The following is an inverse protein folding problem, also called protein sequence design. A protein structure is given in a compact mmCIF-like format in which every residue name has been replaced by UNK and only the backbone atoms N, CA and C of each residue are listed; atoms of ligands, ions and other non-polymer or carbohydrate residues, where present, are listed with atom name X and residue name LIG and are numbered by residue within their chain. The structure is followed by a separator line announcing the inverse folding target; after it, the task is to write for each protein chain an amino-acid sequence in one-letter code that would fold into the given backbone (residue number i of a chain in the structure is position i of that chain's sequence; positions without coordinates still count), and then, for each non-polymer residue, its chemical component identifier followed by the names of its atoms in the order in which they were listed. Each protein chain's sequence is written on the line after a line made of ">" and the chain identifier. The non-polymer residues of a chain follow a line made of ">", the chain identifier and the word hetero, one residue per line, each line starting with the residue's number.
data_IF_849999263704
#
_entry.id   IF_849999263704
#
_cell.length_a   1.000
_cell.length_b   1.000
_cell.length_c   1.000
_cell.angle_alpha   90.00
_cell.angle_beta   90.00
_cell.angle_gamma   90.00
#
_symmetry.space_group_name_H-M   'P 1'
#
loop_
_entity.id
_entity.type
_entity.pdbx_description
1 polymer ?
#
# COMPACT_ATOMS: atom_id res chain seq x y z
N UNK A 1 24.23 61.14 -35.13
CA UNK A 1 24.10 60.62 -33.33
C UNK A 1 22.93 60.11 -32.78
N UNK A 2 22.71 59.10 -33.03
CA UNK A 2 21.54 58.82 -32.49
C UNK A 2 21.32 58.01 -31.10
N UNK A 3 20.72 58.59 -30.40
CA UNK A 3 20.57 58.13 -29.31
C UNK A 3 20.02 57.10 -28.90
N UNK A 4 20.29 55.40 -28.28
CA UNK A 4 19.56 54.35 -28.15
C UNK A 4 18.62 54.59 -27.02
N UNK A 5 17.27 54.67 -27.03
CA UNK A 5 16.51 55.00 -25.92
C UNK A 5 16.34 53.31 -25.41
N UNK A 6 16.89 53.17 -24.30
CA UNK A 6 17.03 52.27 -23.37
C UNK A 6 15.55 52.04 -22.49
N UNK A 7 14.93 50.93 -23.40
CA UNK A 7 13.49 50.85 -22.45
C UNK A 7 13.74 50.27 -21.17
N UNK A 8 13.20 50.38 -20.27
CA UNK A 8 13.05 49.68 -19.11
C UNK A 8 12.61 48.61 -19.26
N UNK A 9 13.61 47.58 -18.65
CA UNK A 9 13.04 46.15 -18.59
C UNK A 9 11.95 46.29 -17.55
N UNK A 10 11.16 45.43 -17.71
CA UNK A 10 9.69 45.46 -16.77
C UNK A 10 10.51 44.59 -15.28
N UNK A 11 10.98 45.19 -14.18
CA UNK A 11 10.87 44.66 -12.65
C UNK A 11 10.17 43.45 -13.06
N UNK A 12 10.76 42.00 -13.03
CA UNK A 12 10.25 40.92 -12.54
C UNK A 12 9.30 40.51 -11.65
N UNK A 13 8.11 40.68 -11.72
CA UNK A 13 7.57 40.73 -10.45
C UNK A 13 7.83 39.80 -9.66
N UNK A 14 8.20 39.74 -8.23
CA UNK A 14 8.36 38.95 -6.93
C UNK A 14 7.58 37.68 -7.04
N UNK A 15 7.82 37.01 -7.73
CA UNK A 15 7.02 35.59 -7.59
C UNK A 15 7.15 34.93 -6.04
N UNK A 16 6.17 35.05 -5.41
CA UNK A 16 6.07 34.97 -3.97
C UNK A 16 6.30 33.53 -3.87
N UNK A 17 7.37 33.14 -3.02
CA UNK A 17 8.41 31.69 -2.89
C UNK A 17 6.35 30.78 -2.08
N UNK A 18 6.28 29.70 -3.17
CA UNK A 18 5.20 28.81 -3.19
C UNK A 18 5.26 27.98 -2.20
N UNK A 19 3.73 28.42 -1.41
CA UNK A 19 3.88 28.00 -0.32
C UNK A 19 3.82 26.51 0.02
N UNK A 20 3.77 25.79 1.43
CA UNK A 20 3.62 24.42 1.45
C UNK A 20 3.22 23.00 0.59
N UNK A 21 1.99 23.36 0.60
CA UNK A 21 0.90 22.88 0.32
C UNK A 21 0.82 22.61 -1.34
N UNK A 22 1.35 24.07 -1.63
CA UNK A 22 1.43 24.22 -3.45
C UNK A 22 2.51 23.21 -3.55
N UNK A 23 3.72 23.48 -3.37
CA UNK A 23 4.69 22.63 -3.61
C UNK A 23 4.46 21.14 -3.36
N UNK A 24 3.50 20.53 -1.94
CA UNK A 24 2.98 19.19 -2.31
C UNK A 24 2.29 18.40 -3.61
N UNK A 25 1.36 19.47 -3.78
CA UNK A 25 0.07 19.36 -4.62
C UNK A 25 0.97 19.21 -5.91
N UNK A 26 1.99 19.85 -6.61
CA UNK A 26 2.54 19.81 -7.55
C UNK A 26 3.81 18.26 -7.66
N UNK A 27 4.49 17.80 -6.12
CA UNK A 27 4.91 16.95 -6.17
C UNK A 27 3.94 15.35 -6.32
N UNK A 28 2.64 15.93 -5.82
CA UNK A 28 2.06 14.64 -5.51
C UNK A 28 1.01 14.61 -7.36
N UNK A 29 1.35 15.45 -7.57
CA UNK A 29 0.57 15.39 -9.13
C UNK A 29 1.60 14.73 -10.25
N UNK A 30 2.91 15.02 -10.00
CA UNK A 30 4.00 14.73 -10.56
C UNK A 30 3.85 12.96 -10.37
N UNK A 31 4.32 12.71 -9.33
CA UNK A 31 4.18 11.02 -9.04
C UNK A 31 2.78 10.02 -9.45
N UNK A 32 1.31 10.66 -9.53
CA UNK A 32 0.26 10.11 -9.84
C UNK A 32 0.61 10.73 -11.10
N UNK A 33 0.83 11.24 -12.24
CA UNK A 33 1.25 11.42 -13.84
C UNK A 33 2.31 10.01 -14.03
N UNK A 34 3.11 9.94 -12.82
CA UNK A 34 4.18 8.87 -13.22
C UNK A 34 3.67 7.49 -13.01
N UNK A 35 2.57 7.32 -11.69
CA UNK A 35 1.96 6.01 -12.01
C UNK A 35 1.18 5.47 -12.87
N UNK A 36 0.48 6.28 -13.54
CA UNK A 36 -0.19 6.55 -14.89
C UNK A 36 0.17 6.04 -16.12
N UNK A 37 1.53 6.19 -15.85
CA UNK A 37 2.25 6.09 -17.21
C UNK A 37 3.48 5.37 -17.70
N UNK A 38 3.36 4.61 -16.26
CA UNK A 38 4.19 3.56 -16.14
C UNK A 38 3.18 2.31 -16.86
N UNK A 39 3.54 1.69 -17.46
CA UNK A 39 3.20 0.13 -17.97
C UNK A 39 3.23 -0.92 -17.01
N UNK A 40 4.06 -1.03 -15.60
CA UNK A 40 4.08 -2.08 -14.76
C UNK A 40 3.05 -1.46 -14.24
N UNK A 41 2.80 -0.79 -13.71
CA UNK A 41 1.40 0.01 -13.19
C UNK A 41 0.33 -0.73 -13.26
N UNK A 42 0.12 -0.74 -14.47
CA UNK A 42 -1.39 -1.68 -15.03
C UNK A 42 -0.94 -2.71 -15.03
N UNK A 43 -0.15 -3.61 -15.16
CA UNK A 43 0.18 -5.03 -14.76
C UNK A 43 0.27 -5.51 -13.32
N UNK A 44 0.88 -4.71 -12.84
CA UNK A 44 0.14 -4.48 -11.16
C UNK A 44 -1.01 -4.49 -10.89
N UNK A 45 -1.56 -4.15 -11.40
CA UNK A 45 -3.45 -4.31 -11.63
C UNK A 45 -4.44 -4.85 -11.89
N UNK A 46 -4.07 -5.30 -13.14
CA UNK A 46 -4.56 -6.47 -13.33
C UNK A 46 -4.28 -7.61 -12.81
N UNK A 47 -3.06 -8.00 -12.18
CA UNK A 47 -2.61 -9.02 -11.37
C UNK A 47 -3.25 -9.20 -10.01
N UNK A 48 -3.33 -7.74 -9.47
CA UNK A 48 -4.20 -7.74 -8.46
C UNK A 48 -5.65 -7.39 -8.76
N UNK A 49 -6.15 -7.52 -9.79
CA UNK A 49 -7.57 -7.15 -10.03
C UNK A 49 -8.13 -8.74 -10.69
N UNK A 50 -7.07 -9.73 -10.91
CA UNK A 50 -7.46 -11.25 -11.28
C UNK A 50 -7.42 -12.14 -9.73
N UNK A 51 -6.07 -11.94 -8.82
CA UNK A 51 -6.27 -12.00 -7.42
C UNK A 51 -7.35 -11.75 -6.88
N UNK A 52 -7.36 -10.47 -6.29
CA UNK A 52 -8.56 -10.31 -5.08
C UNK A 52 -9.39 -10.66 -5.55
N UNK A 53 -10.28 -10.21 -6.77
CA UNK A 53 -11.74 -10.50 -7.15
C UNK A 53 -11.05 -12.42 -7.81
N UNK A 54 -10.39 -12.47 -8.09
CA UNK A 54 -10.55 -14.13 -8.66
C UNK A 54 -10.99 -14.79 -7.49
N UNK A 55 -10.05 -15.04 -6.78
CA UNK A 55 -9.45 -15.72 -5.22
C UNK A 55 -10.69 -15.38 -4.67
N UNK A 56 -11.41 -14.39 -4.68
CA UNK A 56 -12.03 -13.75 -3.28
C UNK A 56 -13.70 -14.58 -3.82
N UNK A 57 -14.31 -14.24 -4.69
CA UNK A 57 -15.31 -14.95 -5.29
C UNK A 57 -15.22 -16.20 -5.23
N UNK A 58 -14.04 -17.10 -5.77
CA UNK A 58 -14.32 -18.08 -5.47
C UNK A 58 -14.52 -18.48 -4.14
N UNK A 59 -13.39 -18.08 -3.54
CA UNK A 59 -13.69 -18.25 -2.00
C UNK A 59 -15.37 -18.48 -1.07
N UNK A 60 -16.03 -17.02 -1.83
CA UNK A 60 -16.76 -16.75 -1.49
C UNK A 60 -18.26 -17.88 -1.86
N UNK A 61 -18.23 -18.58 -3.15
CA UNK A 61 -18.82 -19.23 -3.52
C UNK A 61 -18.90 -21.09 -3.24
N UNK A 62 -17.22 -20.94 -2.88
CA UNK A 62 -17.50 -22.56 -2.38
C UNK A 62 -17.38 -22.61 -0.94
N UNK A 63 -17.91 -21.49 0.05
CA UNK A 63 -17.93 -21.48 1.38
C UNK A 63 -19.64 -21.30 0.94
N UNK A 64 -20.01 -20.81 0.30
CA UNK A 64 -21.49 -20.59 0.04
C UNK A 64 -22.54 -22.56 -0.54
N UNK A 65 -21.56 -23.06 -0.88
CA UNK A 65 -21.94 -24.43 -1.37
C UNK A 65 -21.56 -25.65 -0.62
N UNK A 66 -20.71 -25.26 0.31
CA UNK A 66 -20.53 -26.32 1.31
C UNK A 66 -21.60 -27.35 1.83
N UNK A 67 -20.96 -28.68 2.55
CA UNK A 67 -22.06 -29.50 3.17
C UNK A 67 -22.21 -29.35 4.40
N UNK A 68 -22.44 -28.07 5.29
CA UNK A 68 -22.99 -27.53 6.45
C UNK A 68 -24.08 -26.66 5.73
N UNK A 69 -24.87 -26.97 7.13
CA UNK A 69 -26.57 -26.60 6.98
C UNK A 69 -26.47 -25.03 7.02
N UNK A 70 -27.49 -24.52 6.76
CA UNK A 70 -27.39 -23.18 5.99
C UNK A 70 -26.70 -21.69 6.78
N UNK A 71 -25.74 -21.74 6.58
CA UNK A 71 -25.38 -20.05 6.57
C UNK A 71 -25.91 -19.46 6.04
N UNK A 72 -27.68 -18.93 5.83
CA UNK A 72 -28.06 -17.94 5.83
C UNK A 72 -27.57 -16.68 6.75
N UNK A 73 -26.77 -15.73 5.38
CA UNK A 73 -26.24 -14.58 6.28
C UNK A 73 -24.31 -14.54 6.40
N UNK A 74 -24.08 -15.76 5.50
CA UNK A 74 -22.54 -15.30 5.31
C UNK A 74 -22.52 -13.43 5.12
N UNK A 75 -21.56 -12.59 5.19
CA UNK A 75 -21.36 -11.47 4.90
C UNK A 75 -21.00 -11.54 3.15
N UNK A 76 -21.09 -11.44 2.06
CA UNK A 76 -20.60 -11.28 0.98
C UNK A 76 -18.95 -10.52 0.90
N UNK A 77 -18.78 -9.64 1.66
CA UNK A 77 -17.63 -8.94 2.24
C UNK A 77 -16.28 -9.95 2.36
N UNK A 78 -16.89 -11.18 2.84
CA UNK A 78 -15.94 -12.37 2.75
C UNK A 78 -14.85 -12.38 1.57
N UNK A 79 -15.69 -11.77 0.75
CA UNK A 79 -14.82 -12.18 -1.11
C UNK A 79 -14.11 -11.08 -1.18
N UNK A 80 -14.08 -10.16 -0.58
CA UNK A 80 -13.03 -9.10 -0.79
C UNK A 80 -12.10 -8.88 0.03
N UNK A 81 -12.26 -9.39 1.88
CA UNK A 81 -11.55 -9.70 2.86
C UNK A 81 -10.57 -10.66 2.56
N UNK A 82 -10.90 -12.28 1.84
CA UNK A 82 -10.46 -13.16 1.57
C UNK A 82 -9.18 -13.05 0.21
N UNK A 83 -10.12 -12.40 -0.74
CA UNK A 83 -9.27 -12.24 -2.07
C UNK A 83 -8.30 -10.97 -1.60
N UNK A 84 -8.42 -10.21 -0.49
CA UNK A 84 -7.04 -9.42 -0.47
C UNK A 84 -5.94 -9.81 0.39
N UNK A 85 -5.77 -11.10 0.96
CA UNK A 85 -5.22 -11.88 2.08
C UNK A 85 -3.89 -12.02 1.27
N UNK A 86 -4.44 -12.55 -0.08
CA UNK A 86 -3.20 -13.20 -1.30
C UNK A 86 -3.60 -11.91 -2.48
N UNK A 87 -4.18 -11.36 -2.80
CA UNK A 87 -4.12 -10.69 -3.89
C UNK A 87 -3.52 -9.01 -3.31
N UNK A 88 -3.58 -8.55 -2.07
CA UNK A 88 -2.85 -7.56 -2.07
C UNK A 88 -1.19 -7.49 -2.37
N UNK A 89 -0.49 -8.82 -2.55
CA UNK A 89 0.91 -8.87 -2.95
C UNK A 89 0.84 -7.94 -4.28
N UNK A 90 0.28 -7.89 -5.25
CA UNK A 90 0.34 -7.22 -6.39
C UNK A 90 0.28 -6.06 -6.23
N UNK A 91 -0.53 -5.50 -5.46
CA UNK A 91 -0.44 -3.58 -4.73
C UNK A 91 0.90 -3.72 -4.12
N UNK A 92 1.42 -4.28 -2.99
CA UNK A 92 2.59 -4.03 -2.55
C UNK A 92 3.96 -3.80 -3.44
N UNK A 93 3.80 -4.88 -4.46
CA UNK A 93 4.37 -4.74 -5.72
C UNK A 93 4.66 -3.69 -6.41
N UNK A 94 3.13 -2.95 -6.87
CA UNK A 94 3.17 -1.41 -6.81
C UNK A 94 3.83 -0.50 -5.94
N UNK A 95 3.32 -0.15 -5.20
CA UNK A 95 3.87 0.47 -4.15
C UNK A 95 5.33 0.62 -4.18
N UNK A 96 6.35 -0.48 -4.20
CA UNK A 96 7.16 -0.52 -3.54
C UNK A 96 7.95 -0.49 -5.04
N UNK A 97 7.64 -0.84 -6.23
CA UNK A 97 8.20 -0.28 -7.81
C UNK A 97 8.05 1.09 -7.69
N UNK A 98 6.94 1.61 -7.49
CA UNK A 98 7.12 3.16 -7.20
C UNK A 98 8.05 3.48 -6.86
N UNK A 99 8.93 3.50 -5.92
CA UNK A 99 10.00 3.91 -5.15
C UNK A 99 11.22 3.47 -5.69
N UNK A 100 11.19 2.15 -5.72
CA UNK A 100 12.34 1.36 -6.18
C UNK A 100 13.26 1.90 -7.70
N UNK A 101 12.07 1.83 -8.48
CA UNK A 101 12.06 1.84 -9.82
C UNK A 101 13.22 3.44 -10.50
N UNK A 102 13.90 4.16 -9.63
CA UNK A 102 14.09 4.98 -9.73
C UNK A 102 15.95 4.54 -9.21
N UNK A 103 16.21 3.82 -8.02
CA UNK A 103 17.26 3.04 -8.40
C UNK A 103 17.93 2.39 -8.75
N UNK A 104 16.92 1.88 -9.56
CA UNK A 104 17.13 0.94 -10.58
C UNK A 104 17.98 1.98 -12.49
N UNK A 105 17.54 2.92 -12.32
CA UNK A 105 17.80 3.98 -13.00
C UNK A 105 18.79 4.94 -12.87
N UNK A 106 18.90 4.87 -11.37
CA UNK A 106 20.28 5.91 -11.01
C UNK A 106 19.24 7.25 -11.50
N UNK A 107 18.33 7.77 -10.83
CA UNK A 107 17.29 8.81 -11.02
C UNK A 107 17.33 9.96 -9.71
N UNK A 108 17.70 9.24 -8.30
CA UNK A 108 17.38 9.65 -7.04
C UNK A 108 18.32 10.96 -6.47
N UNK A 109 19.12 11.25 -7.70
CA UNK A 109 20.21 11.98 -7.01
C UNK A 109 19.71 13.71 -7.38
N UNK A 110 19.51 13.53 -8.66
CA UNK A 110 19.11 15.39 -9.26
C UNK A 110 17.84 15.55 -8.53
N UNK A 111 16.87 14.61 -8.00
CA UNK A 111 15.49 15.27 -7.56
C UNK A 111 15.92 15.91 -6.18
N UNK A 112 15.96 15.04 -5.59
CA UNK A 112 16.51 15.54 -3.66
C UNK A 112 17.36 16.42 -3.79
N UNK A 113 18.60 16.98 -4.44
CA UNK A 113 19.13 17.94 -4.16
C UNK A 113 19.02 19.06 -4.61
N UNK A 114 18.10 19.59 -5.58
CA UNK A 114 17.95 20.76 -5.33
C UNK A 114 16.56 21.79 -5.46
N UNK A 115 15.96 20.79 -4.01
CA UNK A 115 14.57 21.42 -3.20
C UNK A 115 15.22 21.65 -1.67
N UNK A 116 14.94 22.69 -1.44
CA UNK A 116 14.56 23.42 -0.22
C UNK A 116 14.28 22.44 0.98
N UNK A 117 13.22 21.76 0.52
CA UNK A 117 12.39 20.78 1.17
C UNK A 117 11.93 19.49 1.49
N UNK A 118 13.07 18.96 1.26
CA UNK A 118 13.01 17.74 1.40
C UNK A 118 11.91 16.45 1.85
N UNK A 119 11.56 16.66 2.71
CA UNK A 119 10.22 16.48 3.77
C UNK A 119 9.23 16.23 3.00
N UNK A 120 8.84 17.05 2.21
CA UNK A 120 7.64 18.06 1.55
C UNK A 120 8.00 16.67 0.58
N UNK A 121 8.74 16.57 -0.22
CA UNK A 121 9.00 15.62 -1.95
C UNK A 121 9.02 13.76 -1.18
N UNK A 122 9.64 13.76 -0.19
CA UNK A 122 9.52 12.07 0.60
C UNK A 122 7.99 12.28 1.01
N UNK A 123 7.40 12.84 1.90
CA UNK A 123 5.96 12.66 1.87
C UNK A 123 5.00 12.37 1.19
N UNK A 124 4.95 13.51 -0.16
CA UNK A 124 4.52 12.95 -1.75
C UNK A 124 4.59 11.49 -2.16
N UNK A 125 6.18 11.17 -2.25
CA UNK A 125 6.60 9.88 -2.36
C UNK A 125 6.38 8.68 -1.79
N UNK A 126 6.37 8.94 -0.68
CA UNK A 126 4.78 8.06 0.24
C UNK A 126 3.86 7.57 0.00
N UNK A 127 2.99 8.80 0.08
CA UNK A 127 1.38 9.02 0.14
C UNK A 127 1.27 8.95 -1.20
N UNK A 128 1.49 8.92 -2.42
CA UNK A 128 0.76 8.84 -3.87
C UNK A 128 0.89 7.04 -4.10
N UNK A 129 1.83 6.21 -4.11
CA UNK A 129 1.81 4.84 -4.06
C UNK A 129 0.66 4.55 -3.16
N UNK A 130 0.89 4.81 -2.17
CA UNK A 130 0.22 3.85 -0.58
C UNK A 130 -1.21 4.28 -1.01
N UNK A 131 -1.50 5.51 -0.81
CA UNK A 131 -3.22 5.84 -1.58
C UNK A 131 -3.65 5.15 -2.62
N UNK A 132 -2.80 5.35 -4.05
CA UNK A 132 -2.91 4.58 -4.87
C UNK A 132 -3.45 2.69 -5.00
N UNK A 133 -2.52 2.10 -4.21
CA UNK A 133 -2.35 1.03 -3.75
C UNK A 133 -4.08 0.81 -3.12
N UNK A 134 -3.78 1.30 -1.92
CA UNK A 134 -5.11 1.35 -1.30
C UNK A 134 -6.51 1.24 -1.73
N UNK A 135 -6.50 2.69 -2.40
CA UNK A 135 -7.60 2.87 -2.71
C UNK A 135 -8.29 1.81 -3.78
N UNK A 136 -6.95 1.36 -5.11
CA UNK A 136 -6.73 0.48 -6.14
C UNK A 136 -7.27 -1.01 -5.39
N UNK A 137 -7.11 -1.53 -4.24
CA UNK A 137 -7.58 -2.84 -3.34
C UNK A 137 -8.79 -2.76 -2.77
N UNK A 138 -9.40 -1.68 -2.16
CA UNK A 138 -10.68 -1.52 -1.25
C UNK A 138 -11.44 -1.44 -2.78
N UNK A 139 -11.21 -0.56 -3.80
CA UNK A 139 -12.45 -1.06 -5.38
C UNK A 139 -12.03 -1.96 -5.63
N UNK A 140 -11.24 -3.18 -5.86
CA UNK A 140 -10.90 -4.73 -6.03
C UNK A 140 -12.11 -5.24 -5.41
N UNK A 141 -11.80 -4.96 -3.76
CA UNK A 141 -12.54 -5.54 -2.61
C UNK A 141 -13.69 -5.45 -3.07
N UNK A 142 -14.72 -4.40 -3.05
CA UNK A 142 -15.67 -3.89 -2.98
C UNK A 142 -16.29 -4.68 -4.63
N UNK A 143 -15.73 -4.72 -5.34
CA UNK A 143 -15.86 -5.48 -6.81
C UNK A 143 -16.16 -6.98 -6.28
N UNK A 144 -15.01 -7.25 -5.76
CA UNK A 144 -15.51 -8.80 -5.28
C UNK A 144 -16.39 -9.34 -4.47
N UNK A 145 -17.00 -8.48 -3.39
CA UNK A 145 -18.14 -8.44 -3.08
C UNK A 145 -19.23 -8.32 -3.19
N UNK A 146 -19.34 -7.01 -4.64
CA UNK A 146 -21.04 -7.30 -5.53
C UNK A 146 -20.81 -8.36 -6.09
N UNK A 147 -19.64 -9.22 -6.80
CA UNK A 147 -19.50 -10.17 -7.65
C UNK A 147 -20.33 -11.10 -7.10
N UNK A 148 -19.58 -11.54 -5.69
CA UNK A 148 -20.14 -12.44 -4.98
C UNK A 148 -21.53 -12.84 -4.87
N UNK A 149 -21.87 -11.28 -3.98
CA UNK A 149 -22.97 -11.29 -3.89
C UNK A 149 -24.38 -11.36 -5.13
N UNK A 150 -24.11 -11.00 -6.59
CA UNK A 150 -24.71 -11.28 -7.71
C UNK A 150 -24.67 -12.70 -8.02
N UNK A 151 -23.72 -13.54 -7.45
CA UNK A 151 -23.53 -14.62 -8.11
C UNK A 151 -23.97 -15.85 -7.13
N UNK A 152 -24.34 -15.55 -5.50
CA UNK A 152 -24.38 -16.51 -4.84
C UNK A 152 -26.05 -15.34 -4.16
N UNK A 153 -26.83 -16.28 -4.22
CA UNK A 153 -28.15 -15.77 -3.66
C UNK A 153 -28.80 -15.35 -2.19
N UNK A 154 -27.90 -16.46 -1.54
CA UNK A 154 -27.96 -16.61 0.02
C UNK A 154 -27.06 -16.00 0.56
N UNK A 155 -26.11 -14.93 -0.21
CA UNK A 155 -25.21 -14.12 0.67
C UNK A 155 -25.96 -12.72 0.85
N UNK A 156 -25.79 -11.79 2.18
CA UNK A 156 -26.11 -11.00 2.63
C UNK A 156 -24.90 -9.93 2.02
N UNK A 157 -25.27 -8.42 1.76
CA UNK A 157 -24.72 -7.07 1.73
C UNK A 157 -25.06 -6.24 2.75
N UNK A 158 -25.15 -6.07 3.87
CA UNK A 158 -25.87 -4.92 4.78
C UNK A 158 -24.99 -4.16 4.85
N UNK A 159 -25.22 -2.78 4.81
CA UNK A 159 -24.37 -1.56 4.54
C UNK A 159 -22.89 -1.32 5.48
N UNK A 160 -24.06 -1.40 6.72
CA UNK A 160 -22.88 -1.50 8.34
C UNK A 160 -21.38 -2.23 7.92
N UNK A 161 -21.85 -3.73 7.52
CA UNK A 161 -20.80 -4.99 7.41
C UNK A 161 -19.71 -4.32 6.71
N UNK A 162 -20.37 -3.83 5.46
CA UNK A 162 -19.44 -3.10 3.93
C UNK A 162 -18.55 -2.20 4.33
N UNK A 163 -19.18 -1.40 5.15
CA UNK A 163 -18.71 0.25 5.55
C UNK A 163 -17.10 -0.11 6.60
N UNK A 164 -17.78 -1.53 7.68
CA UNK A 164 -16.27 -2.01 8.81
C UNK A 164 -15.39 -2.61 7.89
N UNK A 165 -15.65 -3.67 6.75
CA UNK A 165 -15.11 -4.33 5.92
C UNK A 165 -14.24 -3.71 5.11
N UNK A 166 -14.29 -3.02 4.52
CA UNK A 166 -13.95 -1.83 3.11
C UNK A 166 -12.84 -1.11 4.32
N UNK A 167 -13.68 -0.79 5.43
CA UNK A 167 -11.98 -0.20 6.53
C UNK A 167 -11.01 -0.69 7.27
N UNK A 168 -11.41 -1.92 7.24
CA UNK A 168 -10.31 -3.27 7.38
C UNK A 168 -9.78 -3.35 6.12
N UNK A 169 -10.09 -3.58 4.98
CA UNK A 169 -9.16 -3.62 3.99
C UNK A 169 -8.41 -2.59 4.01
N UNK A 170 -8.85 -1.49 3.85
CA UNK A 170 -8.32 -0.37 3.82
C UNK A 170 -6.62 -0.56 4.92
N UNK A 171 -7.15 -0.08 6.19
CA UNK A 171 -6.01 -0.46 7.23
C UNK A 171 -5.52 -1.42 6.56
N UNK A 172 -5.21 -2.36 6.07
CA UNK A 172 -4.30 -3.64 5.97
C UNK A 172 -3.69 -3.06 4.52
N UNK A 173 -4.23 -2.34 3.17
CA UNK A 173 -3.43 -2.47 2.56
C UNK A 173 -2.77 -0.86 2.64
N UNK A 174 -3.18 0.20 3.25
CA UNK A 174 -2.42 0.90 3.54
C UNK A 174 -0.82 0.94 4.67
N UNK A 175 -1.52 -0.14 5.51
CA UNK A 175 -0.03 -0.06 6.30
C UNK A 175 0.89 -1.34 5.29
N UNK A 176 0.44 -2.15 4.63
CA UNK A 176 1.19 -3.24 3.77
C UNK A 176 1.99 -2.53 2.48
N UNK A 177 1.22 -1.19 2.24
CA UNK A 177 1.89 -0.44 1.07
C UNK A 177 2.92 0.39 1.60
N UNK A 178 2.43 0.84 2.98
CA UNK A 178 3.12 1.71 3.33
C UNK A 178 4.76 1.06 4.24
N UNK A 179 4.56 -0.11 4.53
CA UNK A 179 5.59 -0.69 4.83
C UNK A 179 6.64 -1.49 3.25
N UNK A 180 5.70 -1.76 2.29
CA UNK A 180 6.42 -1.87 1.15
C UNK A 180 7.40 -0.70 0.69
N UNK A 181 6.62 0.60 0.63
CA UNK A 181 7.70 1.60 0.32
C UNK A 181 8.40 2.05 1.37
N UNK A 182 8.48 1.99 2.64
CA UNK A 182 9.65 1.78 3.65
C UNK A 182 10.86 0.88 3.60
N UNK A 183 10.22 0.07 3.16
CA UNK A 183 11.31 -1.48 2.65
C UNK A 183 12.04 -0.95 1.62
N UNK A 184 11.46 -0.78 0.45
CA UNK A 184 11.45 -0.05 -0.44
C UNK A 184 12.49 0.68 -0.55
N UNK A 185 12.75 1.86 0.73
CA UNK A 185 13.69 2.96 0.57
C UNK A 185 14.62 2.72 1.35
N UNK A 186 14.71 1.82 2.32
CA UNK A 186 15.70 0.64 3.21
C UNK A 186 16.81 0.57 2.71
N UNK A 187 16.12 -0.58 1.45
CA UNK A 187 16.94 -1.59 1.09
C UNK A 187 17.27 -1.45 -0.37
N UNK A 188 16.61 -0.53 -0.91
CA UNK A 188 17.10 0.25 -2.35
C UNK A 188 17.51 -0.60 -3.47
N UNK A 189 16.72 -2.04 -3.52
CA UNK A 189 16.54 -2.96 -4.11
C UNK A 189 15.58 -3.61 -4.51
N UNK A 190 15.09 -3.69 -5.54
CA UNK A 190 13.57 -4.55 -5.92
C UNK A 190 13.49 -5.75 -5.52
N UNK A 191 14.53 -6.53 -5.68
CA UNK A 191 14.87 -8.02 -4.96
C UNK A 191 15.13 -7.98 -3.58
N UNK A 192 15.50 -7.23 -3.00
CA UNK A 192 15.56 -7.61 -1.62
C UNK A 192 14.72 -6.89 -0.50
N UNK A 193 13.91 -5.96 -1.13
CA UNK A 193 12.53 -5.34 -0.91
C UNK A 193 11.34 -6.11 -0.90
N UNK A 194 11.33 -6.71 -1.96
CA UNK A 194 10.15 -8.02 -2.61
C UNK A 194 10.52 -9.11 -1.21
N UNK A 195 11.46 -9.49 -1.47
CA UNK A 195 11.65 -10.68 -0.82
C UNK A 195 11.60 -10.44 1.10
N UNK A 196 11.87 -9.19 1.47
CA UNK A 196 11.59 -8.77 2.91
C UNK A 196 10.16 -8.43 2.84
N UNK A 197 8.96 -8.23 1.99
CA UNK A 197 8.02 -8.33 2.15
C UNK A 197 6.81 -8.90 2.46
N UNK A 198 7.61 -10.28 1.35
CA UNK A 198 7.32 -11.54 0.95
C UNK A 198 7.29 -12.29 2.47
N UNK A 199 8.54 -11.83 2.79
CA UNK A 199 9.27 -12.67 3.93
C UNK A 199 8.34 -12.06 5.18
N UNK A 200 8.25 -10.73 5.35
CA UNK A 200 7.36 -10.39 6.89
C UNK A 200 6.17 -11.01 6.91
N UNK A 201 5.29 -10.40 6.15
CA UNK A 201 3.54 -10.88 5.55
C UNK A 201 3.52 -12.08 5.53
N UNK A 202 3.79 -12.90 4.42
CA UNK A 202 3.34 -14.29 4.13
C UNK A 202 4.16 -15.02 4.73
N UNK A 203 5.53 -15.62 4.37
CA UNK A 203 6.35 -16.78 4.96
C UNK A 203 6.65 -16.62 6.12
N UNK A 204 7.04 -15.61 6.87
CA UNK A 204 7.59 -16.06 8.37
C UNK A 204 6.69 -16.14 9.17
N UNK A 205 5.46 -15.40 9.45
CA UNK A 205 4.11 -15.93 10.17
C UNK A 205 3.89 -17.57 9.80
N UNK A 206 3.60 -17.97 8.96
CA UNK A 206 3.22 -19.07 8.77
C UNK A 206 4.59 -20.39 9.00
N UNK A 207 5.59 -19.84 8.63
CA UNK A 207 6.68 -20.62 9.12
C UNK A 207 6.82 -20.96 10.72
N UNK A 208 6.62 -19.84 11.79
CA UNK A 208 6.82 -19.38 12.95
C UNK A 208 6.01 -20.17 13.28
N UNK A 209 4.49 -20.29 13.11
CA UNK A 209 3.26 -20.97 13.53
C UNK A 209 3.44 -22.41 13.15
N UNK A 210 4.18 -22.86 12.04
CA UNK A 210 4.19 -24.64 11.48
C UNK A 210 5.13 -24.99 12.27
N UNK A 211 6.08 -24.51 12.96
CA UNK A 211 7.15 -24.94 13.94
C UNK A 211 6.53 -25.49 15.22
N UNK A 212 5.55 -25.17 15.65
CA UNK A 212 5.18 -26.05 16.90
C UNK A 212 5.53 -25.83 18.28
N UNK A 213 6.48 -24.67 18.38
CA UNK A 213 6.94 -23.95 19.65
C UNK A 213 6.85 -22.90 19.66
N UNK A 214 6.46 -23.00 21.30
CA UNK A 214 5.36 -21.57 21.77
C UNK A 214 5.73 -20.29 21.62
N UNK A 215 7.42 -20.06 22.06
CA UNK A 215 7.64 -18.61 21.42
C UNK A 215 8.18 -17.96 19.94
N UNK A 216 8.10 -19.17 18.98
CA UNK A 216 7.83 -19.07 18.15
C UNK A 216 6.61 -18.97 17.46
N UNK A 217 5.55 -19.54 17.84
CA UNK A 217 4.16 -18.60 17.84
C UNK A 217 4.06 -17.08 18.21
N UNK A 218 4.38 -16.92 19.31
CA UNK A 218 4.30 -15.66 20.08
C UNK A 218 4.89 -14.68 18.91
N UNK A 219 6.29 -15.05 18.73
CA UNK A 219 6.75 -13.89 17.67
C UNK A 219 6.13 -13.50 16.25
N UNK A 220 5.64 -14.82 15.88
CA UNK A 220 4.41 -14.95 14.74
C UNK A 220 3.55 -14.04 14.82
N UNK A 221 3.16 -13.61 15.84
CA UNK A 221 1.72 -12.63 16.33
C UNK A 221 1.98 -11.40 16.45
N UNK A 222 3.42 -11.29 16.57
CA UNK A 222 3.91 -9.68 16.09
C UNK A 222 4.71 -9.44 14.59
N UNK A 223 4.24 -10.33 13.92
CA UNK A 223 4.60 -10.14 12.60
C UNK A 223 3.48 -9.03 11.88
N UNK A 224 3.94 -8.38 11.00
CA UNK A 224 2.80 -7.67 10.03
C UNK A 224 1.73 -8.26 9.45
N UNK A 225 1.77 -9.56 9.15
CA UNK A 225 1.34 -10.44 8.51
C UNK A 225 0.06 -10.86 9.02
N UNK A 226 0.50 -11.56 10.80
CA UNK A 226 -0.06 -11.83 11.47
C UNK A 226 -1.41 -10.72 11.82
N UNK A 227 -0.48 -9.29 11.83
CA UNK A 227 -1.67 -8.37 11.89
C UNK A 227 -2.86 -7.87 10.84
N UNK A 228 -2.28 -8.36 9.52
CA UNK A 228 -3.00 -8.12 8.53
C UNK A 228 -4.50 -9.09 8.00
N UNK A 229 -3.91 -10.72 8.79
CA UNK A 229 -4.76 -11.59 8.72
C UNK A 229 -6.09 -11.54 9.68
N UNK A 230 -5.33 -11.09 11.08
CA UNK A 230 -6.55 -10.68 11.86
C UNK A 230 -7.22 -9.83 11.85
N UNK A 231 -7.08 -9.02 11.16
CA UNK A 231 -8.06 -7.51 10.77
C UNK A 231 -8.73 -8.08 9.99
N UNK A 232 -8.36 -8.98 9.03
CA UNK A 232 -9.48 -9.07 7.91
C UNK A 232 -10.61 -10.35 8.61
N UNK A 233 -9.95 -11.19 8.81
CA UNK A 233 -10.97 -12.40 9.11
C UNK A 233 -10.34 -12.86 10.66
N UNK A 234 -10.43 -12.17 11.59
CA UNK A 234 -10.29 -12.35 13.03
C UNK A 234 -9.32 -13.36 13.58
N UNK A 235 -8.16 -14.11 12.72
CA UNK A 235 -7.36 -15.18 13.07
C UNK A 235 -5.60 -14.49 13.17
N UNK A 236 -5.08 -14.66 13.95
CA UNK A 236 -5.11 -15.51 14.98
C UNK A 236 -5.54 -14.80 16.49
N UNK A 237 -6.06 -15.75 17.48
CA UNK A 237 -6.38 -14.76 18.81
C UNK A 237 -5.46 -13.93 19.06
N UNK A 238 -5.93 -12.98 19.35
CA UNK A 238 -5.25 -11.27 19.01
C UNK A 238 -6.05 -9.91 19.52
N UNK A 239 -5.46 -9.20 20.38
CA UNK A 239 -5.99 -7.80 20.85
C UNK A 239 -6.69 -6.96 19.61
N UNK A 240 -7.20 -6.68 19.53
CA UNK A 240 -7.53 -4.99 18.55
C UNK A 240 -6.29 -4.29 18.86
N UNK A 241 -5.83 -3.55 19.89
CA UNK A 241 -4.97 -2.72 20.16
C UNK A 241 -3.59 -3.28 19.72
N UNK A 242 -3.32 -5.09 19.55
CA UNK A 242 -2.01 -5.50 19.10
C UNK A 242 -1.68 -5.65 17.79
N UNK A 243 -3.17 -5.51 17.06
CA UNK A 243 -3.51 -5.42 15.41
C UNK A 243 -3.17 -4.24 15.03
N UNK A 244 -3.74 -2.79 15.59
CA UNK A 244 -3.56 -1.76 15.24
C UNK A 244 -1.85 -1.40 15.63
N UNK A 245 -1.70 -1.83 16.17
CA UNK A 245 -0.10 -1.25 17.04
C UNK A 245 0.99 -1.55 16.21
N UNK A 246 0.61 -3.02 15.50
CA UNK A 246 1.50 -4.25 14.62
C UNK A 246 1.08 -3.40 13.17
N UNK A 247 0.00 -3.17 12.69
CA UNK A 247 -0.29 -2.78 11.38
C UNK A 247 0.00 -0.71 11.21
N UNK A 248 0.42 -0.14 12.26
CA UNK A 248 1.09 1.13 12.30
C UNK A 248 2.68 0.92 12.94
N UNK A 249 2.82 0.08 13.82
CA UNK A 249 4.05 0.03 13.81
C UNK A 249 5.13 -0.51 13.13
N UNK A 250 4.86 -1.39 12.17
CA UNK A 250 5.47 -1.93 11.63
C UNK A 250 6.25 -1.08 9.97
N UNK A 251 4.90 -0.62 9.44
CA UNK A 251 5.27 0.40 8.56
C UNK A 251 5.99 1.61 9.00
N UNK A 252 5.74 2.63 10.37
CA UNK A 252 6.36 3.49 10.76
C UNK A 252 7.89 3.31 11.03
N UNK A 253 8.09 2.08 11.26
CA UNK A 253 9.35 1.93 11.69
C UNK A 253 10.29 1.90 10.53
N UNK A 254 9.46 0.87 9.04
CA UNK A 254 10.38 0.86 7.69
C UNK A 254 10.67 2.31 7.40
N UNK A 255 9.51 3.12 7.19
CA UNK A 255 9.28 4.86 6.66
C UNK A 255 10.28 5.12 6.99
N UNK A 256 10.48 5.28 8.37
CA UNK A 256 11.16 5.69 9.63
C UNK A 256 13.17 5.96 9.08
N UNK A 257 13.05 4.30 9.07
CA UNK A 257 14.60 3.53 8.72
C UNK A 257 14.94 4.11 7.50
N UNK A 258 14.07 3.51 6.62
CA UNK A 258 13.93 4.37 5.40
C UNK A 258 14.27 5.36 4.70
N UNK A 259 13.55 6.51 5.25
CA UNK A 259 14.00 8.05 5.22
C UNK A 259 15.10 8.10 6.28
N UNK A 260 15.79 7.77 7.17
CA UNK A 260 16.83 8.02 7.67
C UNK A 260 17.84 7.54 6.50
N UNK A 261 17.97 6.68 6.10
CA UNK A 261 19.16 5.53 5.50
C UNK A 261 19.24 7.04 4.18
N UNK A 262 17.88 7.43 3.47
CA UNK A 262 18.10 8.76 2.37
C UNK A 262 18.80 10.26 3.24
N UNK A 263 18.70 10.00 4.33
CA UNK A 263 18.92 11.59 4.81
C UNK A 263 20.39 11.60 5.64
N UNK A 264 20.86 10.57 5.85
CA UNK A 264 22.29 10.42 6.17
C UNK A 264 23.10 10.23 5.02
N UNK A 265 22.56 9.43 3.95
CA UNK A 265 24.32 8.85 2.88
C UNK A 265 23.84 9.96 1.60
N UNK A 266 22.95 10.88 1.35
CA UNK A 266 22.92 11.72 0.26
C UNK A 266 23.84 12.98 0.93
N UNK A 267 24.31 12.73 2.33
CA UNK A 267 24.86 13.98 2.99
C UNK A 267 26.84 13.88 2.58
N UNK A 268 27.39 12.70 2.38
CA UNK A 268 28.38 12.21 2.04
C UNK A 268 28.92 12.40 0.74
#
# INVERSE_FOLDING_TARGET
>A
MSAVDARPVPAAAATGRPGTGAVLARAAGAEWLRLRTVRTTWWCLLAAAVTIVGIGVTAAIDEASGPADPLAGLPATFAGEFGVLLGQFALLVLALLAVTQEYASGGIGPTLQWTPRRGVLFAARVAVPVVVATAAGVLLALGADVAAWGIAADLTLPAGDLADSLGRVAAVLASGSALAVGLGFLLRSIAGALAAVFLLQLILPFLLQGIGVEWMRDLAELLPGSAAIWTLIGEPDMTAGQATALLVGWPVAALAAGGWSLLRRDAG
#
